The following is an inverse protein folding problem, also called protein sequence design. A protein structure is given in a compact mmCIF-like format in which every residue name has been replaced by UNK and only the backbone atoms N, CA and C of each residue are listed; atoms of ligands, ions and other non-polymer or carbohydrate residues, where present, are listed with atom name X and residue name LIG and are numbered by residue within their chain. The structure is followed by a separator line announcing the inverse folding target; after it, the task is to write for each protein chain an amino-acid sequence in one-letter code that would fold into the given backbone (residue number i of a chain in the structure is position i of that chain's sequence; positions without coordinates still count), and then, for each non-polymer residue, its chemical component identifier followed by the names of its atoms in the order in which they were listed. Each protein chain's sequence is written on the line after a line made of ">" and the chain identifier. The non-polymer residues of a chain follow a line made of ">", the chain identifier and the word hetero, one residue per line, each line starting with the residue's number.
data_IF_566888220955
#
_entry.id   IF_566888220955
#
_cell.length_a   1.000
_cell.length_b   1.000
_cell.length_c   1.000
_cell.angle_alpha   90.00
_cell.angle_beta   90.00
_cell.angle_gamma   90.00
#
_symmetry.space_group_name_H-M   'P 1'
#
loop_
_entity.id
_entity.type
_entity.pdbx_description
1 polymer ?
#
# COMPACT_ATOMS: atom_id res chain seq x y z
N UNK A 1 -1.01 -4.56 -8.75
CA UNK A 1 -1.25 -4.10 -9.46
C UNK A 1 -0.55 -2.60 -9.82
N UNK A 2 0.01 -2.29 -11.35
CA UNK A 2 0.88 -0.95 -11.53
C UNK A 2 0.02 -0.24 -12.74
N UNK A 3 0.97 0.50 -13.17
CA UNK A 3 0.59 1.19 -13.97
C UNK A 3 2.24 1.75 -14.81
N UNK A 4 1.57 2.12 -16.10
CA UNK A 4 3.24 1.90 -16.88
C UNK A 4 4.16 3.07 -16.60
N UNK A 5 3.79 4.17 -16.34
CA UNK A 5 4.59 5.08 -15.59
C UNK A 5 5.47 4.61 -14.59
N UNK A 6 4.99 3.91 -13.72
CA UNK A 6 5.90 3.14 -12.19
C UNK A 6 6.66 2.04 -13.05
N UNK A 7 5.94 1.41 -14.00
CA UNK A 7 7.08 0.04 -14.23
C UNK A 7 7.94 0.61 -15.08
N UNK A 8 8.36 1.80 -15.71
CA UNK A 8 8.97 2.43 -17.25
C UNK A 8 10.23 3.13 -16.03
N UNK A 9 9.75 3.75 -14.92
CA UNK A 9 10.42 4.44 -14.34
C UNK A 9 11.17 3.62 -13.73
N UNK A 10 10.76 1.94 -12.57
CA UNK A 10 11.76 1.31 -12.24
C UNK A 10 12.79 0.81 -13.58
N UNK A 11 12.24 0.18 -14.96
CA UNK A 11 13.12 -0.61 -15.52
C UNK A 11 13.75 0.24 -16.49
N UNK A 12 13.97 1.75 -16.14
CA UNK A 12 15.12 2.70 -16.61
C UNK A 12 15.62 2.58 -15.71
N UNK A 13 15.53 2.43 -14.55
CA UNK A 13 16.90 2.84 -13.10
C UNK A 13 17.23 1.12 -13.20
N UNK A 14 17.02 0.23 -13.23
CA UNK A 14 16.96 -1.23 -12.90
C UNK A 14 16.66 -2.52 -13.98
N UNK A 15 17.29 -2.49 -14.96
CA UNK A 15 16.97 -3.05 -16.09
C UNK A 15 16.87 -4.55 -16.18
N UNK A 16 17.69 -5.02 -15.14
CA UNK A 16 18.00 -6.75 -15.08
C UNK A 16 16.86 -6.85 -14.07
N UNK A 17 16.01 -7.02 -13.52
CA UNK A 17 14.76 -7.02 -12.51
C UNK A 17 13.76 -7.39 -13.55
N UNK A 18 12.89 -8.32 -12.56
CA UNK A 18 11.91 -9.05 -13.46
C UNK A 18 10.63 -8.29 -12.91
N UNK A 19 9.62 -7.62 -12.91
CA UNK A 19 8.10 -7.15 -12.19
C UNK A 19 7.45 -8.21 -12.86
N UNK A 20 6.63 -9.03 -11.74
CA UNK A 20 5.63 -9.52 -11.92
C UNK A 20 4.58 -9.09 -11.13
N UNK A 21 3.25 -8.58 -12.29
CA UNK A 21 1.77 -7.94 -11.67
C UNK A 21 0.64 -8.70 -11.64
N UNK A 22 -0.20 -8.70 -11.30
CA UNK A 22 -1.30 -9.62 -11.30
C UNK A 22 -2.80 -8.51 -12.35
N UNK A 23 -2.62 -7.36 -12.66
CA UNK A 23 -3.01 -6.34 -13.12
C UNK A 23 -2.28 -5.04 -13.59
N UNK A 24 -2.47 -5.10 -14.55
CA UNK A 24 -1.59 -3.41 -15.48
C UNK A 24 -2.35 -2.65 -16.08
N UNK A 25 -2.67 -1.73 -14.96
CA UNK A 25 -3.73 -0.56 -15.56
C UNK A 25 -3.52 0.30 -16.84
N UNK A 26 -4.23 1.26 -16.71
CA UNK A 26 -4.12 2.17 -17.89
C UNK A 26 -2.99 2.86 -17.72
N UNK A 27 -2.70 4.73 -16.23
CA UNK A 27 -2.30 4.79 -16.23
C UNK A 27 -1.94 5.50 -14.89
N UNK A 28 -1.58 6.57 -13.97
CA UNK A 28 -1.53 7.57 -13.32
C UNK A 28 -2.21 8.52 -13.70
N UNK A 29 -2.84 9.08 -12.79
CA UNK A 29 -3.87 10.29 -12.52
C UNK A 29 -2.93 11.31 -11.69
N UNK A 30 -3.43 12.60 -11.86
CA UNK A 30 -2.24 13.83 -11.42
C UNK A 30 -2.41 13.83 -9.88
N UNK A 31 -3.03 12.96 -8.83
CA UNK A 31 -3.03 12.83 -7.67
C UNK A 31 -2.00 10.96 -7.49
N UNK A 32 -1.41 10.75 -8.49
CA UNK A 32 -0.66 9.37 -8.64
C UNK A 32 -1.23 8.07 -8.27
N UNK A 33 -2.78 8.03 -8.32
CA UNK A 33 -3.35 7.00 -8.23
C UNK A 33 -3.55 6.21 -9.36
N UNK A 34 -3.44 4.90 -9.43
CA UNK A 34 -3.64 4.16 -10.54
C UNK A 34 -5.13 4.12 -10.93
N UNK A 35 -5.13 4.28 -12.48
CA UNK A 35 -6.52 4.17 -12.91
C UNK A 35 -6.72 3.22 -14.13
N UNK A 36 -7.90 2.88 -14.33
CA UNK A 36 -8.91 2.37 -13.79
C UNK A 36 -8.50 1.34 -12.01
N UNK A 37 -7.88 1.28 -11.73
CA UNK A 37 -6.96 0.81 -10.48
C UNK A 37 -7.90 0.23 -9.46
N UNK A 38 -7.69 0.61 -7.74
CA UNK A 38 -8.25 0.22 -7.06
C UNK A 38 -8.41 1.40 -5.94
N UNK A 39 -8.29 2.27 -6.01
CA UNK A 39 -7.67 3.28 -5.01
C UNK A 39 -7.18 3.13 -4.10
N UNK A 40 -7.09 3.59 -2.86
CA UNK A 40 -6.28 3.10 -1.50
C UNK A 40 -6.45 1.67 -0.70
N UNK A 41 -5.35 0.79 -1.12
CA UNK A 41 -5.74 -0.61 -1.27
C UNK A 41 -5.55 -0.65 0.30
N UNK A 42 -4.14 0.10 0.87
CA UNK A 42 -4.00 -0.04 2.28
C UNK A 42 -5.57 0.23 3.05
N UNK A 43 -6.23 1.49 2.97
CA UNK A 43 -7.47 1.67 3.74
C UNK A 43 -8.50 0.55 3.16
N UNK A 44 -8.62 0.66 2.09
CA UNK A 44 -9.53 -0.75 1.83
C UNK A 44 -9.61 -1.93 2.91
N UNK A 45 -8.35 -2.66 2.50
CA UNK A 45 -7.38 -3.85 3.08
C UNK A 45 -7.97 -3.83 4.40
N UNK A 46 -7.44 -2.83 5.15
CA UNK A 46 -7.16 -2.41 6.68
C UNK A 46 -8.46 -1.82 7.09
N UNK A 47 -10.02 -1.84 6.50
CA UNK A 47 -10.74 -0.72 6.78
C UNK A 47 -11.60 -1.51 8.14
N UNK A 48 -11.06 -2.60 8.42
CA UNK A 48 -11.45 -3.11 10.19
C UNK A 48 -10.63 -3.69 11.25
N UNK A 49 -9.66 -2.75 10.96
CA UNK A 49 -8.20 -2.81 11.57
C UNK A 49 -9.05 -2.21 13.25
N UNK A 50 -8.80 -2.53 14.40
CA UNK A 50 -8.89 -2.55 15.60
C UNK A 50 -7.75 -2.81 16.33
N UNK A 51 -8.00 -1.99 17.68
CA UNK A 51 -7.34 -2.18 18.82
C UNK A 51 -6.71 -3.73 19.52
N UNK A 52 -7.41 -4.69 19.33
CA UNK A 52 -7.33 -5.89 19.04
C UNK A 52 -6.21 -6.38 18.48
N UNK A 53 -6.44 -6.06 17.01
CA UNK A 53 -5.13 -6.48 16.27
C UNK A 53 -4.36 -6.20 16.13
N UNK A 54 -4.00 -4.58 16.53
CA UNK A 54 -2.72 -3.66 16.57
C UNK A 54 -2.33 -4.64 17.60
N UNK A 55 -2.90 -4.79 19.32
CA UNK A 55 -1.66 -5.17 19.95
C UNK A 55 -1.70 -6.57 19.73
N UNK A 56 -2.46 -7.51 18.91
CA UNK A 56 -1.90 -8.31 18.67
C UNK A 56 -0.57 -8.17 17.39
N UNK A 57 -0.58 -7.51 16.57
CA UNK A 57 0.82 -7.61 15.77
C UNK A 57 2.18 -6.86 16.96
N UNK A 58 1.22 -5.89 17.69
CA UNK A 58 2.33 -5.34 18.27
C UNK A 58 3.52 -6.86 18.95
N UNK A 59 2.31 -8.00 19.82
CA UNK A 59 2.94 -8.35 20.32
C UNK A 59 3.73 -9.89 19.54
N UNK A 60 3.27 -9.77 18.48
CA UNK A 60 4.05 -10.53 17.10
C UNK A 60 5.02 -10.31 16.57
N UNK A 61 5.76 -9.06 16.94
CA UNK A 61 6.24 -8.35 16.30
C UNK A 61 6.33 -7.75 14.80
N UNK A 62 5.20 -8.40 14.30
CA UNK A 62 4.50 -7.53 12.99
C UNK A 62 4.85 -5.97 12.81
N UNK A 63 4.62 -5.34 14.08
CA UNK A 63 4.54 -4.24 13.86
C UNK A 63 5.34 -3.91 15.02
N UNK A 64 6.48 -2.77 14.78
CA UNK A 64 6.67 -1.54 15.67
C UNK A 64 6.09 -1.12 16.34
N UNK A 65 6.59 -0.07 17.53
CA UNK A 65 5.61 0.37 18.70
C UNK A 65 5.46 1.98 17.63
N UNK A 66 6.47 2.43 16.99
CA UNK A 66 6.44 3.60 16.27
C UNK A 66 5.26 3.00 15.02
N UNK A 67 5.21 2.39 14.54
CA UNK A 67 4.16 1.85 13.36
C UNK A 67 2.85 1.35 13.90
N UNK A 68 2.36 1.11 14.84
CA UNK A 68 0.98 0.64 15.86
C UNK A 68 0.79 2.46 15.79
N UNK A 69 1.45 3.03 16.62
CA UNK A 69 0.71 4.63 16.84
C UNK A 69 0.49 5.11 15.80
N UNK A 70 1.44 4.90 15.03
CA UNK A 70 0.83 5.80 13.60
C UNK A 70 -0.46 5.39 13.13
N UNK A 71 -0.59 3.67 12.82
CA UNK A 71 -1.41 3.08 12.27
C UNK A 71 -3.39 3.51 13.11
N UNK A 72 -2.82 3.49 15.02
CA UNK A 72 -3.96 3.73 16.06
C UNK A 72 -4.35 5.38 15.45
N UNK A 73 -3.50 6.35 15.67
CA UNK A 73 -4.08 7.87 14.84
C UNK A 73 -4.90 7.36 13.37
N UNK A 74 -4.83 6.57 13.04
CA UNK A 74 -5.55 6.16 11.40
C UNK A 74 -6.90 5.86 11.82
N UNK A 75 -6.95 4.76 12.69
CA UNK A 75 -7.71 3.67 12.59
C UNK A 75 -8.91 5.04 13.61
N UNK A 76 -8.29 5.89 14.81
CA UNK A 76 -9.55 6.55 15.35
C UNK A 76 -9.89 7.97 14.89
N UNK A 77 -9.65 8.16 13.57
CA UNK A 77 -9.89 9.63 12.68
C UNK A 77 -11.16 9.46 11.70
N UNK A 78 -12.00 8.19 12.13
CA UNK A 78 -12.80 7.33 10.87
C UNK A 78 -14.03 8.35 11.78
#
# INVERSE_FOLDING_TARGET
>A
MSAPEGVDHILSNFSQIKITVGAHDERLNSRGFIVPGLGDFGDKYFAGLGEPELQSWLHLGVLTRDSADALRGRIGRK
#
